data_IF_616692869960
#
_entry.id   IF_616692869960
#
_cell.length_a   1.000
_cell.length_b   1.000
_cell.length_c   1.000
_cell.angle_alpha   90.00
_cell.angle_beta   90.00
_cell.angle_gamma   90.00
#
_symmetry.space_group_name_H-M   'P 1'
#
loop_
_entity.id
_entity.type
_entity.pdbx_description
1 polymer ?
#
# COMPACT_ATOMS: atom_id res chain seq x y z
N UNK A 1 -9.50 47.72 -4.34
CA UNK A 1 -10.18 49.41 -3.74
C UNK A 1 -8.81 50.13 -3.78
N UNK A 2 -8.66 51.02 -5.23
CA UNK A 2 -7.60 51.84 -5.06
C UNK A 2 -8.78 53.06 -4.32
N UNK A 3 -8.33 53.74 -3.63
CA UNK A 3 -8.89 54.91 -3.23
C UNK A 3 -10.91 55.17 -3.37
N UNK A 4 -11.51 53.83 -2.85
CA UNK A 4 -12.77 54.63 -2.84
C UNK A 4 -13.92 54.56 -3.71
N UNK A 5 -13.33 54.27 -4.71
CA UNK A 5 -13.77 54.25 -5.93
C UNK A 5 -13.68 53.06 -6.98
N UNK A 6 -14.39 52.45 -7.71
CA UNK A 6 -15.00 51.45 -8.37
C UNK A 6 -14.50 51.82 -9.97
N UNK A 7 -13.22 51.57 -10.26
CA UNK A 7 -12.68 51.48 -11.54
C UNK A 7 -12.81 50.32 -12.26
N UNK A 8 -12.91 50.43 -13.61
CA UNK A 8 -13.12 49.13 -14.55
C UNK A 8 -11.43 48.70 -14.85
N UNK A 9 -11.34 47.82 -14.56
CA UNK A 9 -10.15 47.22 -14.44
C UNK A 9 -9.69 46.99 -15.91
N UNK A 10 -8.03 47.09 -16.45
CA UNK A 10 -7.85 47.54 -17.89
C UNK A 10 -8.13 46.31 -18.48
N UNK A 11 -8.80 46.25 -19.48
CA UNK A 11 -9.21 44.99 -20.32
C UNK A 11 -9.98 44.41 -19.72
N UNK A 12 -10.25 44.42 -18.52
CA UNK A 12 -11.90 43.40 -17.66
C UNK A 12 -12.89 42.86 -18.34
N UNK A 13 -13.03 43.24 -19.75
CA UNK A 13 -13.94 42.86 -20.47
C UNK A 13 -13.64 41.37 -21.13
N UNK A 14 -12.62 41.51 -21.07
CA UNK A 14 -12.55 39.72 -21.40
C UNK A 14 -13.18 39.11 -20.61
N UNK A 15 -13.05 38.91 -18.91
CA UNK A 15 -14.46 38.25 -18.30
C UNK A 15 -15.33 38.58 -17.90
N UNK A 16 -15.92 39.42 -18.93
CA UNK A 16 -17.29 40.41 -18.81
C UNK A 16 -18.59 38.88 -18.60
N UNK A 17 -18.64 37.84 -18.80
CA UNK A 17 -19.71 36.91 -18.59
C UNK A 17 -18.98 35.79 -18.06
N UNK A 18 -17.88 35.70 -17.87
CA UNK A 18 -17.11 34.71 -16.64
C UNK A 18 -17.74 34.97 -15.07
N UNK A 19 -17.88 33.77 -14.44
CA UNK A 19 -17.94 33.90 -13.35
C UNK A 19 -16.75 34.00 -12.43
N UNK A 20 -16.01 34.26 -12.04
CA UNK A 20 -14.73 34.36 -11.19
C UNK A 20 -14.81 34.30 -10.00
N UNK A 21 -14.39 33.15 -9.54
CA UNK A 21 -14.52 32.52 -8.06
C UNK A 21 -13.53 32.63 -7.49
N UNK A 22 -11.97 33.11 -8.23
CA UNK A 22 -10.85 33.35 -7.27
C UNK A 22 -9.86 34.62 -8.03
N UNK A 23 -9.08 35.59 -7.32
CA UNK A 23 -8.49 36.20 -7.89
C UNK A 23 -7.25 36.34 -6.82
N UNK A 24 -6.60 35.69 -7.28
CA UNK A 24 -4.95 35.28 -6.34
C UNK A 24 -3.82 36.13 -6.43
N UNK A 25 -2.91 36.07 -5.69
CA UNK A 25 -1.85 37.01 -5.99
C UNK A 25 -1.06 35.91 -7.03
N UNK A 26 -0.26 36.63 -8.71
CA UNK A 26 0.79 35.61 -8.93
C UNK A 26 2.26 35.84 -8.40
N UNK A 27 2.36 37.57 -9.02
CA UNK A 27 3.63 38.22 -8.80
C UNK A 27 2.70 39.67 -8.25
N UNK A 28 3.71 40.79 -8.12
CA UNK A 28 3.30 42.41 -7.73
C UNK A 28 2.51 42.83 -9.22
N UNK A 29 2.65 42.42 -9.95
CA UNK A 29 1.82 42.90 -11.22
C UNK A 29 0.84 41.83 -12.48
N UNK A 30 0.85 40.28 -11.50
CA UNK A 30 0.05 39.26 -12.18
C UNK A 30 -0.88 38.87 -11.24
N UNK A 31 -2.15 38.93 -11.72
CA UNK A 31 -2.69 37.54 -10.53
C UNK A 31 -3.03 36.72 -11.53
N UNK A 32 -3.70 35.37 -10.72
CA UNK A 32 -4.23 34.88 -10.92
C UNK A 32 -5.82 34.56 -11.19
N UNK A 33 -6.56 34.53 -12.29
CA UNK A 33 -7.98 34.70 -12.35
C UNK A 33 -8.16 33.19 -12.28
N UNK A 34 -9.00 32.78 -11.66
CA UNK A 34 -9.87 31.34 -11.85
C UNK A 34 -11.79 31.72 -11.53
N UNK A 35 -12.32 31.12 -13.17
CA UNK A 35 -13.44 31.06 -13.80
C UNK A 35 -13.42 29.54 -13.65
N UNK A 36 -14.64 29.37 -14.17
CA UNK A 36 -15.94 28.25 -14.76
C UNK A 36 -14.93 28.20 -15.82
N UNK A 37 -14.48 28.51 -16.81
CA UNK A 37 -13.43 27.95 -18.04
C UNK A 37 -12.40 28.04 -17.87
N UNK A 38 -11.77 28.10 -16.94
CA UNK A 38 -10.12 27.90 -16.66
C UNK A 38 -9.18 28.96 -15.56
N UNK A 39 -8.53 29.06 -15.68
CA UNK A 39 -7.60 29.61 -15.12
C UNK A 39 -6.28 30.53 -16.28
N UNK A 40 -6.74 32.02 -15.86
CA UNK A 40 -5.57 32.92 -16.52
C UNK A 40 -4.65 34.05 -15.68
N UNK A 41 -3.37 34.56 -16.03
CA UNK A 41 -2.75 35.78 -15.54
C UNK A 41 -3.45 36.56 -15.94
N UNK A 42 -3.73 37.25 -15.26
CA UNK A 42 -3.84 38.70 -15.61
C UNK A 42 -3.35 40.12 -14.82
N UNK A 43 -2.35 40.81 -15.82
CA UNK A 43 -1.66 41.28 -15.60
C UNK A 43 -2.36 43.01 -14.77
N UNK A 44 -2.55 43.23 -14.23
CA UNK A 44 -3.25 44.41 -13.82
C UNK A 44 -2.86 46.12 -14.24
N UNK A 45 -1.73 45.79 -14.58
CA UNK A 45 -0.83 47.10 -15.10
C UNK A 45 -1.18 47.44 -16.52
N UNK A 46 -1.17 46.00 -17.30
CA UNK A 46 -1.17 45.96 -18.39
C UNK A 46 -2.56 46.13 -19.09
N UNK A 47 -2.92 45.01 -18.62
CA UNK A 47 -4.43 44.43 -19.07
C UNK A 47 -3.93 43.13 -19.80
N UNK A 48 -2.92 42.98 -19.96
CA UNK A 48 -3.15 41.36 -20.34
C UNK A 48 -3.18 39.92 -20.05
N UNK A 49 -4.40 39.54 -20.64
CA UNK A 49 -4.51 38.20 -20.61
C UNK A 49 -4.29 37.23 -21.00
N UNK A 50 -3.87 36.08 -20.29
CA UNK A 50 -2.92 34.79 -20.97
C UNK A 50 -3.71 33.46 -19.94
N UNK A 51 -4.40 32.72 -21.15
CA UNK A 51 -4.46 31.45 -20.40
C UNK A 51 -3.24 30.48 -20.09
N UNK A 52 -3.80 29.75 -18.74
CA UNK A 52 -2.65 28.72 -18.49
C UNK A 52 -2.35 27.54 -19.42
N UNK A 53 -1.04 27.01 -19.75
CA UNK A 53 -1.25 26.43 -21.12
C UNK A 53 -2.34 24.94 -20.29
N UNK A 54 -2.34 24.17 -19.27
CA UNK A 54 -2.80 22.82 -18.89
C UNK A 54 -3.77 23.15 -18.94
N UNK A 55 -4.78 24.03 -18.92
CA UNK A 55 -6.08 24.80 -18.63
C UNK A 55 -7.10 23.82 -19.44
N UNK A 56 -7.42 23.55 -20.64
CA UNK A 56 -7.87 22.69 -21.89
C UNK A 56 -8.10 20.89 -21.33
N UNK A 57 -6.59 20.24 -20.56
CA UNK A 57 -6.89 19.41 -20.28
C UNK A 57 -7.36 18.72 -18.88
N UNK A 58 -7.66 19.79 -18.18
CA UNK A 58 -8.31 19.71 -16.36
C UNK A 58 -9.34 20.50 -16.68
N UNK A 59 -9.55 21.77 -17.35
CA UNK A 59 -10.63 22.37 -17.12
C UNK A 59 -11.57 21.71 -18.33
N UNK A 60 -11.14 21.22 -19.41
CA UNK A 60 -11.95 20.46 -20.42
C UNK A 60 -12.79 19.36 -19.68
N UNK A 61 -12.79 18.53 -18.94
CA UNK A 61 -13.01 17.79 -18.07
C UNK A 61 -13.95 18.01 -17.85
N UNK A 62 -14.10 18.98 -16.85
CA UNK A 62 -14.53 19.69 -15.37
C UNK A 62 -15.72 20.31 -16.13
N UNK A 63 -15.77 20.82 -17.53
CA UNK A 63 -17.01 21.74 -18.17
C UNK A 63 -17.81 20.69 -18.55
N UNK A 64 -17.40 18.84 -19.22
CA UNK A 64 -18.11 18.16 -19.68
C UNK A 64 -18.91 17.33 -18.89
N UNK A 65 -18.04 17.20 -17.69
CA UNK A 65 -19.09 16.80 -16.46
C UNK A 65 -19.66 18.08 -15.74
N UNK A 66 -19.61 19.04 -15.92
CA UNK A 66 -20.69 19.90 -15.19
C UNK A 66 -19.73 20.52 -14.16
N UNK A 67 -18.82 20.52 -13.87
CA UNK A 67 -18.53 20.20 -12.44
C UNK A 67 -18.29 21.82 -12.26
N UNK A 68 -19.07 22.51 -10.63
CA UNK A 68 -19.06 23.89 -10.62
C UNK A 68 -17.61 24.21 -9.64
N UNK A 69 -16.81 25.12 -10.27
CA UNK A 69 -16.16 26.06 -9.12
C UNK A 69 -16.66 26.26 -8.73
N UNK A 70 -16.14 27.17 -7.27
CA UNK A 70 -16.91 27.70 -6.49
C UNK A 70 -16.00 28.33 -5.49
N UNK A 71 -14.68 28.50 -5.18
CA UNK A 71 -13.28 29.00 -4.49
C UNK A 71 -12.25 28.78 -4.82
N UNK A 72 -10.99 29.51 -4.35
CA UNK A 72 -9.85 29.26 -4.79
C UNK A 72 -8.97 30.09 -3.76
N UNK A 73 -7.90 29.13 -3.00
CA UNK A 73 -6.82 29.87 -2.35
C UNK A 73 -5.42 29.51 -2.58
N UNK A 74 -4.48 29.93 -1.86
CA UNK A 74 -3.31 30.21 -2.40
C UNK A 74 -2.94 28.57 -1.11
N UNK A 75 -2.42 27.66 -1.63
CA UNK A 75 -2.16 26.13 -0.57
C UNK A 75 -0.58 26.35 -0.43
N UNK A 76 0.54 27.29 -1.22
CA UNK A 76 1.77 27.70 -0.97
C UNK A 76 1.99 28.47 -2.08
N UNK A 77 3.64 28.63 -1.70
CA UNK A 77 4.05 30.14 -2.66
C UNK A 77 4.04 29.62 -4.84
N UNK A 78 3.70 28.26 -4.90
CA UNK A 78 3.86 27.65 -5.94
C UNK A 78 2.14 27.01 -6.49
N UNK A 79 1.10 26.75 -5.73
CA UNK A 79 0.35 25.90 -5.71
C UNK A 79 -0.40 26.46 -5.76
N UNK A 80 -1.84 26.87 -6.38
CA UNK A 80 -3.38 26.90 -6.34
C UNK A 80 -4.16 25.71 -5.79
N UNK A 81 -5.09 26.29 -4.34
CA UNK A 81 -6.18 25.24 -4.19
C UNK A 81 -7.62 25.23 -5.35
N UNK A 82 -8.27 24.84 -5.96
CA UNK A 82 -9.51 25.36 -6.90
C UNK A 82 -10.63 24.33 -5.71
N UNK A 83 -11.53 24.87 -5.32
CA UNK A 83 -12.69 23.78 -4.73
C UNK A 83 -14.17 24.04 -5.58
N UNK A 84 -14.95 22.60 -5.98
CA UNK A 84 -16.00 22.19 -6.56
C UNK A 84 -16.95 22.31 -5.38
N UNK A 85 -18.20 21.97 -5.91
CA UNK A 85 -19.15 22.22 -5.57
C UNK A 85 -20.11 20.85 -6.12
N UNK A 86 -20.83 19.61 -5.17
CA UNK A 86 -21.60 18.62 -5.59
C UNK A 86 -21.07 17.32 -6.89
N UNK A 87 -19.98 17.01 -6.87
CA UNK A 87 -19.13 16.19 -7.49
C UNK A 87 -18.31 14.61 -6.85
N UNK A 88 -19.02 13.81 -7.12
CA UNK A 88 -18.38 12.99 -6.24
C UNK A 88 -16.66 12.37 -6.42
N UNK A 89 -15.85 13.41 -7.56
CA UNK A 89 -14.72 13.07 -8.05
C UNK A 89 -14.19 14.21 -7.57
N UNK A 90 -14.44 15.15 -7.87
CA UNK A 90 -13.74 16.83 -7.71
C UNK A 90 -13.96 17.41 -6.34
N UNK A 91 -13.77 17.15 -5.18
CA UNK A 91 -14.39 18.18 -4.04
C UNK A 91 -13.23 19.54 -4.14
N UNK A 92 -11.63 19.10 -4.12
CA UNK A 92 -10.51 20.27 -4.09
C UNK A 92 -9.39 19.44 -5.06
N UNK A 93 -9.29 20.28 -5.64
CA UNK A 93 -7.66 20.53 -6.43
C UNK A 93 -6.81 20.86 -6.07
N UNK A 94 -5.83 20.73 -5.82
CA UNK A 94 -4.34 20.74 -6.02
C UNK A 94 -3.51 21.59 -7.47
N UNK A 95 -3.34 22.04 -7.40
CA UNK A 95 -2.65 22.84 -8.86
C UNK A 95 -1.73 23.77 -9.31
N UNK A 96 -0.64 23.41 -9.68
CA UNK A 96 0.23 24.26 -10.17
C UNK A 96 0.09 24.96 -10.58
N UNK A 97 1.41 26.15 -11.23
CA UNK A 97 1.56 27.77 -11.63
C UNK A 97 0.88 27.60 -12.94
N UNK A 98 0.54 26.41 -13.54
CA UNK A 98 0.45 26.04 -14.97
C UNK A 98 -1.02 25.33 -15.42
N UNK A 99 -1.43 25.21 -14.31
CA UNK A 99 -2.51 24.63 -14.03
C UNK A 99 -2.49 23.03 -13.84
N UNK A 100 -1.37 22.35 -13.95
CA UNK A 100 -1.62 20.89 -13.93
C UNK A 100 -1.81 20.69 -12.46
N UNK A 101 -3.23 19.70 -12.41
CA UNK A 101 -3.45 18.89 -11.24
C UNK A 101 -1.95 18.14 -10.45
N UNK A 102 -1.82 18.45 -9.04
CA UNK A 102 -0.91 17.73 -8.24
C UNK A 102 -1.32 16.33 -7.41
N UNK A 103 -3.16 17.19 -7.22
CA UNK A 103 -3.32 16.53 -5.88
C UNK A 103 -5.06 16.61 -6.40
N UNK A 104 -5.83 15.50 -6.17
CA UNK A 104 -7.24 15.98 -5.94
C UNK A 104 -7.73 14.67 -5.13
N UNK A 105 -8.55 15.81 -4.46
CA UNK A 105 -9.32 15.51 -3.24
C UNK A 105 -11.10 14.87 -3.27
N UNK A 106 -11.32 13.64 -3.20
CA UNK A 106 -12.85 13.61 -3.16
C UNK A 106 -13.36 12.45 -2.26
N UNK A 107 -15.07 12.61 -2.54
CA UNK A 107 -15.17 10.88 -1.25
C UNK A 107 -14.53 9.96 -1.35
N UNK A 108 -14.22 9.78 -3.08
CA UNK A 108 -13.95 8.53 -3.15
C UNK A 108 -12.15 8.51 -2.78
N UNK A 109 -11.60 9.38 -1.81
CA UNK A 109 -10.33 9.34 -1.53
C UNK A 109 -10.19 10.16 -0.32
N UNK A 110 -11.23 10.37 0.31
CA UNK A 110 -10.91 10.70 2.15
C UNK A 110 -11.77 11.91 2.38
N UNK A 111 -12.02 12.61 1.66
CA UNK A 111 -13.08 14.08 1.89
C UNK A 111 -14.56 12.93 2.22
N UNK A 112 -15.39 13.79 3.80
CA UNK A 112 -16.50 13.60 4.14
C UNK A 112 -17.64 14.07 3.50
N UNK A 113 -17.55 14.55 2.36
CA UNK A 113 -18.48 15.42 1.49
C UNK A 113 -17.98 15.52 0.23
N UNK A 114 -19.12 15.30 -0.58
CA UNK A 114 -18.38 16.27 -2.17
C UNK A 114 -18.32 17.27 -2.50
N UNK A 115 -19.01 18.06 -1.62
CA UNK A 115 -19.04 20.06 -1.61
C UNK A 115 -17.91 21.16 -0.80
N UNK A 116 -17.08 21.27 -1.38
CA UNK A 116 -16.30 21.42 -0.60
C UNK A 116 -16.33 23.71 -1.10
N UNK A 117 -16.56 24.03 -0.23
CA UNK A 117 -17.18 25.52 0.23
C UNK A 117 -16.40 26.36 -0.17
N UNK A 118 -15.34 26.26 1.00
CA UNK A 118 -14.20 27.25 1.18
C UNK A 118 -12.96 26.07 1.53
N UNK A 119 -11.81 26.97 1.21
CA UNK A 119 -10.60 26.25 1.68
C UNK A 119 -9.55 27.15 2.39
N UNK A 120 -8.92 26.60 3.36
CA UNK A 120 -7.86 27.41 4.30
C UNK A 120 -6.68 26.86 4.65
N UNK A 121 -5.78 27.53 4.52
CA UNK A 121 -4.63 27.05 5.12
C UNK A 121 -3.97 27.56 6.13
N UNK A 122 -3.82 27.54 7.20
CA UNK A 122 -2.87 28.25 8.68
C UNK A 122 -1.59 28.18 8.20
N UNK A 123 -0.61 29.35 7.57
CA UNK A 123 1.05 29.41 7.95
C UNK A 123 1.10 30.70 6.88
N UNK A 124 2.30 30.39 6.75
CA UNK A 124 3.08 31.55 5.55
C UNK A 124 3.82 30.87 4.75
N UNK A 125 4.11 32.04 3.89
CA UNK A 125 4.85 31.23 2.83
C UNK A 125 6.33 30.58 3.22
N UNK A 126 6.71 29.44 2.82
CA UNK A 126 7.55 28.43 2.89
C UNK A 126 7.44 27.57 3.89
N UNK A 127 6.12 27.82 4.78
CA UNK A 127 5.60 26.88 6.05
C UNK A 127 3.88 26.67 6.17
N UNK A 128 3.69 26.38 5.06
CA UNK A 128 2.20 25.92 4.96
C UNK A 128 1.70 24.81 5.51
N UNK A 129 0.98 24.87 6.91
CA UNK A 129 0.38 23.79 7.87
C UNK A 129 -0.48 23.68 7.51
N UNK A 130 -1.83 22.79 8.10
CA UNK A 130 -2.57 22.02 7.28
C UNK A 130 -4.20 23.19 6.59
N UNK A 131 -4.47 21.88 5.58
CA UNK A 131 -5.64 22.44 4.84
C UNK A 131 -6.82 22.02 5.61
N UNK A 132 -7.41 23.26 5.99
CA UNK A 132 -8.70 23.11 6.23
C UNK A 132 -9.96 23.46 4.79
N UNK A 133 -10.78 22.00 4.85
CA UNK A 133 -11.89 22.34 4.02
C UNK A 133 -12.83 21.98 4.85
N UNK A 134 -13.88 23.32 5.07
CA UNK A 134 -15.10 23.42 5.10
C UNK A 134 -16.26 22.74 3.89
N UNK A 135 -16.66 21.51 4.43
CA UNK A 135 -17.74 21.28 3.53
C UNK A 135 -19.26 21.34 3.44
N UNK A 136 -20.24 21.18 2.82
CA UNK A 136 -21.70 21.17 2.87
C UNK A 136 -22.06 20.10 4.50
N UNK A 137 -22.00 19.13 4.79
CA UNK A 137 -21.75 18.60 6.17
C UNK A 137 -20.64 18.59 6.81
N UNK A 138 -20.14 19.00 7.07
CA UNK A 138 -18.97 19.00 8.86
C UNK A 138 -17.74 19.50 8.04
N UNK A 139 -16.19 19.42 8.46
CA UNK A 139 -15.28 20.07 7.99
C UNK A 139 -13.91 19.07 7.74
N UNK A 140 -13.11 19.02 6.80
CA UNK A 140 -11.98 17.91 6.70
C UNK A 140 -10.91 18.78 6.87
N UNK A 141 -9.72 18.13 7.64
CA UNK A 141 -8.73 18.63 8.10
C UNK A 141 -7.58 17.67 6.93
N UNK A 142 -6.91 18.35 6.44
CA UNK A 142 -6.33 17.55 5.08
C UNK A 142 -4.66 17.73 5.57
N UNK A 143 -3.86 16.79 5.67
CA UNK A 143 -2.48 16.84 6.05
C UNK A 143 -1.86 16.95 4.22
N UNK A 144 -1.79 17.88 3.59
CA UNK A 144 -1.90 17.57 2.23
C UNK A 144 -0.66 17.52 1.81
N UNK A 145 0.48 17.92 2.51
CA UNK A 145 2.07 18.08 2.53
C UNK A 145 2.63 16.55 3.28
N UNK A 146 1.63 15.62 3.51
CA UNK A 146 1.87 14.75 4.50
C UNK A 146 3.00 13.78 3.70
N UNK A 147 3.99 13.25 3.68
CA UNK A 147 4.63 12.22 3.09
C UNK A 147 4.09 10.56 3.55
N UNK A 148 2.66 10.91 4.34
CA UNK A 148 1.93 9.39 4.73
C UNK A 148 0.89 9.78 4.00
N UNK A 149 0.45 8.59 3.51
CA UNK A 149 -1.18 8.88 2.91
C UNK A 149 -1.80 7.47 3.74
N UNK A 150 -3.25 7.72 3.96
CA UNK A 150 -4.53 6.83 4.57
C UNK A 150 -4.87 6.41 3.22
N UNK A 151 -5.45 4.61 2.96
CA UNK A 151 -6.38 4.33 2.16
C UNK A 151 -7.25 3.01 3.22
N UNK A 152 -8.80 3.64 2.70
CA UNK A 152 -9.49 2.66 3.54
C UNK A 152 -10.95 2.21 2.54
N UNK A 153 -11.81 1.89 3.49
CA UNK A 153 -13.11 1.27 2.19
C UNK A 153 -13.51 2.33 1.21
N UNK A 154 -13.21 4.16 1.27
CA UNK A 154 -13.51 4.91 -0.02
C UNK A 154 -12.45 4.82 -0.64
N UNK A 155 -11.83 4.20 -0.64
CA UNK A 155 -10.50 3.98 -1.94
C UNK A 155 -11.16 2.44 -2.07
N UNK A 156 -11.80 1.65 -2.15
CA UNK A 156 -12.52 0.26 -2.53
C UNK A 156 -11.67 -0.76 -1.49
N UNK A 157 -11.00 -0.15 -0.62
CA UNK A 157 -10.65 -1.51 0.07
C UNK A 157 -12.07 -2.34 1.21
N UNK A 158 -12.06 -3.48 0.86
CA UNK A 158 -13.19 -4.41 1.80
C UNK A 158 -12.28 -5.28 2.99
N UNK A 159 -12.61 -5.29 4.33
CA UNK A 159 -12.19 -6.02 4.88
C UNK A 159 -10.93 -6.02 5.88
N UNK A 160 -10.51 -6.70 6.70
CA UNK A 160 -9.56 -6.60 7.51
C UNK A 160 -8.41 -7.10 6.64
N UNK A 161 -7.40 -6.22 6.89
CA UNK A 161 -5.63 -6.72 5.90
C UNK A 161 -5.23 -7.24 6.94
N UNK A 162 -4.72 -8.27 6.16
CA UNK A 162 -3.84 -9.48 6.03
C UNK A 162 -2.48 -9.10 5.69
N UNK A 163 -2.25 -8.63 4.91
CA UNK A 163 -0.75 -8.88 3.82
C UNK A 163 -0.67 -7.50 3.39
N UNK A 164 0.53 -6.64 2.94
CA UNK A 164 0.39 -5.68 1.81
C UNK A 164 2.03 -5.62 1.50
N UNK A 165 2.11 -6.11 -0.45
CA UNK A 165 3.66 -5.94 -0.58
C UNK A 165 3.37 -5.17 -1.93
N UNK A 166 4.60 -5.05 -2.53
CA UNK A 166 5.00 -4.56 -3.96
C UNK A 166 5.57 -5.49 -4.85
N UNK A 167 4.66 -5.24 -6.27
CA UNK A 167 4.96 -6.73 -7.26
C UNK A 167 4.93 -5.69 -8.61
N UNK A 168 5.82 -5.88 -9.11
CA UNK A 168 6.43 -4.94 -10.84
C UNK A 168 5.89 -3.78 -10.58
N UNK A 169 6.02 -2.85 -9.32
CA UNK A 169 5.56 -1.04 -8.86
C UNK A 169 4.02 -0.58 -8.13
N UNK A 170 3.07 -2.10 -8.80
CA UNK A 170 1.81 -1.78 -7.79
C UNK A 170 1.91 -2.29 -6.89
N UNK A 171 0.95 -1.84 -6.03
CA UNK A 171 0.68 -2.32 -4.47
C UNK A 171 0.27 -3.10 -4.16
N UNK A 172 -0.07 -4.35 -3.77
CA UNK A 172 -1.30 -5.46 -3.50
C UNK A 172 -1.25 -5.55 -1.82
N UNK A 173 -2.72 -5.42 -1.78
CA UNK A 173 -2.74 -5.23 -0.29
C UNK A 173 -4.33 -6.83 -0.38
N UNK A 174 -4.09 -7.72 0.78
CA UNK A 174 -4.70 -8.82 0.91
C UNK A 174 -5.45 -8.57 2.29
N UNK A 175 -6.69 -9.24 2.34
CA UNK A 175 -7.78 -9.03 3.05
C UNK A 175 -8.14 -10.33 3.65
N UNK A 176 -9.00 -10.54 4.66
CA UNK A 176 -9.63 -11.25 4.60
C UNK A 176 -11.30 -11.78 3.88
N UNK A 177 -11.66 -11.10 3.13
CA UNK A 177 -12.38 -10.85 1.98
C UNK A 177 -11.97 -11.04 0.44
N UNK A 178 -10.66 -10.82 0.13
CA UNK A 178 -9.93 -11.14 -1.03
C UNK A 178 -8.58 -10.57 -1.26
N UNK A 179 -8.50 -10.37 -2.10
CA UNK A 179 -6.97 -9.76 -2.54
C UNK A 179 -7.26 -8.61 -3.83
N UNK A 180 -6.53 -6.97 -3.59
CA UNK A 180 -6.90 -6.18 -3.98
C UNK A 180 -5.48 -5.85 -4.90
N UNK A 181 -5.61 -4.60 -5.83
CA UNK A 181 -4.32 -4.13 -6.05
C UNK A 181 -4.78 -3.12 -6.41
N UNK A 182 -3.72 -1.71 -6.03
CA UNK A 182 -3.38 -0.43 -6.58
C UNK A 182 -3.41 -0.19 -7.80
N UNK A 183 -5.09 0.57 -8.58
CA UNK A 183 -4.58 1.33 -9.60
C UNK A 183 -4.72 2.85 -9.47
N UNK A 184 -4.48 3.29 -11.12
CA UNK A 184 -5.18 4.96 -11.04
C UNK A 184 -5.81 5.39 -12.39
N UNK A 185 -6.34 6.09 -11.83
CA UNK A 185 -7.79 6.23 -12.89
C UNK A 185 -7.21 7.56 -14.07
N UNK A 186 -7.46 8.06 -14.91
CA UNK A 186 -7.08 8.75 -15.83
C UNK A 186 -6.69 10.41 -15.14
N UNK A 187 -7.07 10.48 -14.11
CA UNK A 187 -6.53 11.52 -13.43
C UNK A 187 -5.71 11.41 -12.34
N UNK A 188 -4.91 10.27 -11.93
CA UNK A 188 -4.31 9.99 -11.32
C UNK A 188 -4.56 9.83 -9.95
N UNK A 189 -5.47 9.80 -9.87
CA UNK A 189 -6.21 9.47 -8.36
C UNK A 189 -6.17 7.96 -7.87
N UNK A 190 -5.66 7.57 -6.72
CA UNK A 190 -5.21 5.94 -6.69
C UNK A 190 -6.61 5.35 -5.93
N UNK A 191 -7.16 4.07 -6.43
CA UNK A 191 -7.74 3.03 -5.84
C UNK A 191 -7.29 1.70 -5.78
N UNK A 192 -8.14 0.90 -4.80
CA UNK A 192 -8.17 -0.20 -5.29
C UNK A 192 -9.12 -1.16 -5.72
N UNK A 193 -8.85 -1.95 -6.14
CA UNK A 193 -9.38 -2.68 -7.92
C UNK A 193 -9.62 -4.31 -6.76
N UNK A 194 -9.90 -4.92 -6.36
CA UNK A 194 -9.99 -6.59 -6.14
C UNK A 194 -10.27 -7.32 -7.43
N UNK A 195 -9.11 -8.73 -6.67
CA UNK A 195 -8.40 -9.66 -8.38
C UNK A 195 -9.89 -10.43 -7.42
N UNK A 196 -10.83 -11.10 -8.63
CA UNK A 196 -12.04 -11.66 -8.54
C UNK A 196 -11.92 -12.82 -8.67
N UNK A 197 -10.72 -13.21 -8.89
CA UNK A 197 -10.27 -14.56 -9.01
C UNK A 197 -9.90 -15.01 -7.22
N UNK A 198 -9.34 -14.74 -6.55
CA UNK A 198 -8.66 -14.78 -5.13
C UNK A 198 -10.05 -13.76 -4.21
N UNK A 199 -11.05 -14.55 -3.56
CA UNK A 199 -12.19 -13.96 -3.36
C UNK A 199 -11.91 -14.85 -1.96
N UNK A 200 -10.76 -15.30 -1.42
CA UNK A 200 -10.83 -15.76 -0.45
C UNK A 200 -9.53 -15.35 1.07
N UNK A 201 -9.59 -15.52 2.05
CA UNK A 201 -8.80 -14.65 3.09
C UNK A 201 -7.20 -15.03 2.40
N UNK A 202 -6.80 -14.48 2.26
CA UNK A 202 -5.28 -14.27 1.49
C UNK A 202 -4.58 -14.07 2.77
N UNK A 203 -3.68 -15.10 2.95
CA UNK A 203 -2.44 -15.27 4.40
C UNK A 203 -1.48 -15.05 4.45
N UNK A 204 -1.33 -15.61 3.21
CA UNK A 204 0.57 -15.05 2.68
C UNK A 204 0.71 -14.71 1.37
N UNK A 205 2.03 -14.14 1.11
CA UNK A 205 2.66 -13.76 -0.06
C UNK A 205 4.11 -14.60 -0.29
N UNK A 206 4.39 -14.31 -1.54
CA UNK A 206 5.64 -14.64 -1.87
C UNK A 206 6.16 -14.00 -3.16
N UNK A 207 7.35 -13.13 -3.22
CA UNK A 207 7.73 -12.59 -4.60
C UNK A 207 8.57 -13.46 -4.86
N UNK A 208 8.25 -14.93 -5.99
CA UNK A 208 9.16 -15.96 -6.12
C UNK A 208 10.03 -15.15 -7.26
N UNK A 209 11.24 -15.54 -7.34
CA UNK A 209 12.56 -15.27 -8.36
C UNK A 209 12.62 -16.43 -9.36
N UNK A 210 12.29 -16.55 -10.27
CA UNK A 210 12.54 -17.75 -11.15
C UNK A 210 13.95 -17.89 -11.21
N UNK A 211 14.47 -19.01 -11.46
CA UNK A 211 15.78 -18.69 -10.73
C UNK A 211 16.64 -19.17 -12.47
N UNK A 212 16.04 -19.50 -13.30
CA UNK A 212 16.41 -19.23 -14.88
C UNK A 212 16.46 -17.99 -15.27
N UNK A 213 15.16 -17.10 -15.24
CA UNK A 213 14.72 -16.13 -15.98
C UNK A 213 15.01 -14.47 -15.06
N UNK A 214 15.10 -15.16 -13.85
CA UNK A 214 15.16 -14.06 -12.93
C UNK A 214 13.99 -12.85 -12.91
N UNK A 215 12.90 -13.49 -13.67
CA UNK A 215 11.63 -12.98 -13.21
C UNK A 215 11.01 -13.31 -12.40
N UNK A 216 10.16 -12.18 -11.85
CA UNK A 216 9.28 -12.35 -10.51
C UNK A 216 7.76 -12.67 -10.84
N UNK A 217 7.18 -13.71 -10.03
CA UNK A 217 6.01 -13.94 -9.71
C UNK A 217 5.41 -13.69 -8.38
N UNK A 218 3.90 -13.25 -8.03
CA UNK A 218 3.67 -13.45 -6.86
C UNK A 218 2.92 -14.17 -6.52
N UNK A 219 3.13 -15.28 -5.65
CA UNK A 219 2.45 -16.12 -5.04
C UNK A 219 1.83 -15.70 -3.73
N UNK A 220 0.50 -16.18 -3.78
CA UNK A 220 -0.77 -15.57 -2.93
C UNK A 220 -0.87 -17.21 -2.22
N UNK A 221 -0.90 -17.29 -1.09
CA UNK A 221 -1.15 -18.70 0.27
C UNK A 221 -2.84 -18.03 0.12
N UNK A 222 -3.53 -18.50 -0.20
CA UNK A 222 -5.03 -18.44 0.87
C UNK A 222 -5.75 -19.68 1.89
N UNK A 223 -6.38 -19.57 2.77
CA UNK A 223 -6.84 -20.66 3.92
C UNK A 223 -8.02 -21.25 2.77
N UNK A 224 -8.52 -21.11 1.91
CA UNK A 224 -9.69 -22.40 1.80
C UNK A 224 -9.57 -22.71 -0.11
N UNK A 225 -8.56 -21.75 -0.72
CA UNK A 225 -8.61 -22.13 -2.47
C UNK A 225 -7.25 -22.18 -2.51
N UNK A 226 -6.69 -22.49 -1.96
CA UNK A 226 -4.74 -23.05 -2.76
C UNK A 226 -4.45 -21.57 -2.57
N UNK A 227 -3.33 -21.94 -3.47
CA UNK A 227 -2.18 -21.27 -3.88
C UNK A 227 -2.39 -20.25 -5.04
N UNK A 228 -2.67 -19.49 -5.40
CA UNK A 228 -2.10 -18.89 -6.70
C UNK A 228 -1.37 -17.85 -7.18
N UNK A 229 -1.08 -18.07 -8.64
CA UNK A 229 0.36 -17.59 -9.09
C UNK A 229 -0.53 -15.77 -9.68
N UNK A 230 -0.27 -14.71 -9.25
CA UNK A 230 -0.39 -13.57 -10.39
C UNK A 230 1.13 -13.06 -11.04
N UNK A 231 1.16 -12.93 -12.19
CA UNK A 231 2.00 -12.59 -13.31
C UNK A 231 1.99 -11.50 -13.51
N UNK A 232 3.12 -10.73 -14.29
CA UNK A 232 3.47 -9.25 -14.83
C UNK A 232 2.44 -8.66 -15.20
N UNK A 233 1.38 -9.12 -15.79
CA UNK A 233 0.42 -8.47 -16.04
C UNK A 233 -1.11 -8.60 -15.68
N UNK A 234 -1.09 -9.17 -14.40
CA UNK A 234 -2.14 -9.05 -13.15
C UNK A 234 -2.76 -10.54 -13.27
N UNK A 235 -2.57 -11.05 -14.57
CA UNK A 235 -3.55 -12.54 -14.81
C UNK A 235 -3.16 -13.66 -13.42
N UNK A 236 -4.53 -13.80 -13.39
CA UNK A 236 -4.43 -14.95 -11.48
C UNK A 236 -4.78 -16.10 -12.11
N UNK A 237 -3.80 -17.04 -12.11
CA UNK A 237 -4.03 -18.65 -11.99
C UNK A 237 -3.84 -19.18 -10.77
N UNK A 238 -4.79 -20.17 -10.59
CA UNK A 238 -4.69 -21.12 -9.46
C UNK A 238 -3.73 -22.08 -9.33
N UNK A 239 -2.80 -22.50 -8.73
CA UNK A 239 -2.09 -23.31 -9.07
C UNK A 239 -2.42 -24.89 -8.53
N UNK A 240 -3.66 -24.47 -7.10
CA UNK A 240 -3.71 -25.50 -6.49
C UNK A 240 -4.72 -26.24 -6.98
N UNK A 241 -5.55 -25.52 -8.50
CA UNK A 241 -6.42 -26.24 -8.87
C UNK A 241 -6.41 -26.71 -10.00
N UNK A 242 -4.72 -26.98 -10.45
CA UNK A 242 -4.23 -27.23 -12.05
C UNK A 242 -3.76 -28.75 -11.65
N UNK A 243 -4.40 -29.66 -12.52
CA UNK A 243 -4.42 -30.78 -12.68
C UNK A 243 -3.16 -31.61 -11.63
N UNK A 244 -1.81 -31.02 -12.17
CA UNK A 244 -0.93 -31.64 -11.02
C UNK A 244 -1.12 -31.67 -9.47
N UNK A 245 -2.31 -30.48 -9.16
CA UNK A 245 -2.40 -30.35 -7.76
C UNK A 245 -3.94 -30.81 -7.34
N UNK A 246 -4.82 -30.46 -7.95
CA UNK A 246 -6.13 -30.95 -8.11
C UNK A 246 -6.44 -32.32 -7.61
N UNK A 247 -6.39 -33.36 -8.49
CA UNK A 247 -6.43 -35.08 -8.28
C UNK A 247 -5.81 -35.61 -7.53
N UNK A 248 -4.74 -34.75 -6.69
CA UNK A 248 -4.05 -35.21 -5.16
C UNK A 248 -4.63 -34.94 -3.96
N UNK A 249 -4.55 -35.53 -2.79
CA UNK A 249 -5.32 -35.54 -1.86
C UNK A 249 -4.54 -34.52 -0.54
N UNK A 250 -4.32 -33.33 -1.57
CA UNK A 250 -3.75 -32.09 -0.77
C UNK A 250 -4.39 -30.47 -1.08
N UNK A 251 -4.77 -31.10 -0.03
CA UNK A 251 -5.70 -29.54 -0.09
C UNK A 251 -4.32 -28.20 0.92
N UNK A 252 -4.31 -27.63 -0.31
CA UNK A 252 -3.36 -26.27 0.40
C UNK A 252 -3.87 -25.11 0.93
N UNK A 253 -3.80 -24.74 2.45
CA UNK A 253 -4.28 -24.36 3.31
C UNK A 253 -3.31 -23.25 3.26
N UNK A 254 -2.83 -22.58 2.81
CA UNK A 254 -1.67 -21.88 2.85
C UNK A 254 -1.45 -20.71 3.95
N UNK A 255 -0.71 -20.99 4.96
CA UNK A 255 -0.59 -19.98 6.05
C UNK A 255 0.71 -18.82 5.89
N UNK A 256 2.02 -20.07 5.19
CA UNK A 256 3.23 -19.39 4.92
C UNK A 256 3.95 -19.98 3.73
N UNK A 257 4.84 -18.94 2.64
CA UNK A 257 5.02 -19.35 1.21
C UNK A 257 6.58 -19.41 1.61
N UNK A 258 8.11 -20.16 1.32
CA UNK A 258 9.26 -19.72 1.38
C UNK A 258 9.66 -19.91 0.44
N UNK A 259 10.64 -19.38 -0.74
CA UNK A 259 11.32 -19.61 -1.63
C UNK A 259 12.93 -20.16 -0.91
N UNK A 260 13.22 -21.60 -1.16
CA UNK A 260 14.34 -22.69 -0.38
C UNK A 260 15.59 -21.69 -1.35
N UNK A 261 16.72 -21.02 -0.27
CA UNK A 261 18.10 -20.67 -0.36
C UNK A 261 18.52 -21.96 -1.19
N UNK A 262 18.65 -23.14 -1.06
CA UNK A 262 19.81 -23.72 -1.44
C UNK A 262 18.81 -24.71 -2.50
N UNK A 263 17.64 -24.75 -2.93
CA UNK A 263 17.30 -25.49 -4.02
C UNK A 263 15.95 -24.08 -4.83
N UNK A 264 16.52 -22.92 -5.28
CA UNK A 264 16.03 -21.99 -5.87
C UNK A 264 14.29 -22.18 -6.57
N UNK A 265 14.73 -23.47 -7.20
CA UNK A 265 13.12 -23.30 -7.88
C UNK A 265 12.03 -23.98 -7.08
N UNK A 266 12.36 -24.44 -5.42
CA UNK A 266 11.90 -25.10 -4.63
C UNK A 266 10.84 -23.73 -3.82
N UNK A 267 9.44 -24.14 -3.47
CA UNK A 267 9.01 -23.15 -2.68
C UNK A 267 8.22 -24.22 -1.35
N UNK A 268 8.38 -23.67 -0.19
CA UNK A 268 8.03 -24.40 0.94
C UNK A 268 6.54 -23.96 1.53
N UNK A 269 5.63 -24.91 1.67
CA UNK A 269 4.65 -24.48 2.39
C UNK A 269 3.93 -24.86 3.52
N UNK A 270 3.78 -23.65 4.31
CA UNK A 270 3.45 -24.00 5.93
C UNK A 270 1.86 -23.96 5.76
N UNK A 271 1.41 -25.18 6.25
CA UNK A 271 -0.13 -25.40 5.88
C UNK A 271 -0.71 -25.51 7.63
N UNK A 272 -2.20 -25.55 6.59
CA UNK A 272 -2.62 -26.05 8.69
C UNK A 272 -2.64 -27.76 9.00
N UNK A 273 -1.66 -28.21 9.65
CA UNK A 273 -1.62 -29.17 10.25
C UNK A 273 -0.64 -30.00 9.13
N UNK A 274 0.09 -29.30 8.24
CA UNK A 274 1.20 -30.05 7.54
C UNK A 274 2.04 -29.22 7.17
N UNK A 275 3.50 -29.75 6.26
CA UNK A 275 4.29 -28.74 6.17
C UNK A 275 4.17 -29.05 4.45
N UNK A 276 4.47 -28.70 3.55
CA UNK A 276 4.83 -29.57 1.81
C UNK A 276 5.73 -28.72 0.94
N UNK A 277 5.99 -28.98 -0.21
CA UNK A 277 7.43 -27.90 -0.71
C UNK A 277 5.99 -28.30 -2.42
N UNK A 278 6.20 -27.25 -3.22
CA UNK A 278 6.36 -27.52 -4.74
C UNK A 278 7.55 -26.96 -5.32
N UNK A 279 7.59 -27.10 -6.96
CA UNK A 279 8.97 -27.30 -7.50
C UNK A 279 8.37 -26.08 -8.79
N UNK A 280 9.40 -25.31 -8.79
CA UNK A 280 9.25 -24.70 -10.43
C UNK A 280 10.18 -25.60 -11.45
N UNK A 281 9.76 -26.27 -12.64
CA UNK A 281 10.51 -26.75 -13.49
C UNK A 281 10.82 -25.64 -14.90
N UNK A 282 10.24 -24.70 -14.84
CA UNK A 282 10.65 -23.43 -15.79
C UNK A 282 9.36 -23.17 -16.43
N UNK A 283 8.27 -23.97 -16.56
CA UNK A 283 7.26 -24.00 -16.96
C UNK A 283 5.97 -23.73 -16.46
N UNK A 284 6.18 -25.15 -15.38
CA UNK A 284 4.73 -25.21 -14.38
C UNK A 284 5.24 -25.76 -12.98
N UNK A 285 4.17 -25.45 -12.51
CA UNK A 285 4.41 -25.74 -10.61
C UNK A 285 4.43 -27.08 -10.89
N UNK A 286 4.99 -27.92 -9.89
CA UNK A 286 5.48 -29.65 -9.44
C UNK A 286 5.04 -29.78 -7.98
N UNK A 287 3.71 -30.61 -7.41
CA UNK A 287 3.78 -31.11 -6.46
C UNK A 287 4.63 -31.53 -5.97
N UNK A 288 5.56 -31.33 -4.74
CA UNK A 288 6.18 -32.75 -3.63
C UNK A 288 5.57 -33.41 -2.86
N UNK A 289 4.68 -32.63 -2.76
CA UNK A 289 3.81 -33.44 -1.89
C UNK A 289 3.79 -32.61 -0.01
N UNK A 290 3.74 -33.55 0.69
CA UNK A 290 3.73 -33.39 2.24
C UNK A 290 5.06 -34.04 3.16
N UNK A 291 5.57 -33.46 3.62
CA UNK A 291 7.31 -33.01 4.09
C UNK A 291 6.99 -33.84 5.64
N UNK A 292 7.53 -34.89 5.83
CA UNK A 292 7.65 -35.59 7.18
C UNK A 292 5.98 -35.72 7.22
N UNK A 293 4.66 -36.12 7.41
CA UNK A 293 4.22 -36.12 7.57
C UNK A 293 3.70 -36.84 8.97
N UNK A 294 4.54 -37.64 9.02
CA UNK A 294 4.41 -38.77 10.55
C UNK A 294 4.60 -37.08 11.67
N UNK A 295 5.32 -36.10 11.28
CA UNK A 295 6.09 -35.65 12.15
C UNK A 295 5.54 -34.13 12.28
N UNK A 296 5.34 -33.80 11.39
CA UNK A 296 5.15 -32.21 10.53
C UNK A 296 4.05 -32.30 10.58
N UNK A 297 3.10 -31.90 11.40
CA UNK A 297 1.81 -31.94 11.76
C UNK A 297 1.31 -30.74 12.39
N UNK A 298 1.71 -29.93 12.28
CA UNK A 298 1.04 -28.20 13.12
C UNK A 298 0.80 -27.28 11.99
N UNK A 299 0.34 -26.27 12.58
CA UNK A 299 0.09 -25.29 12.03
C UNK A 299 1.28 -23.89 11.76
N UNK A 300 1.92 -24.01 10.57
CA UNK A 300 3.40 -23.21 10.28
C UNK A 300 2.50 -21.71 9.65
N UNK A 301 3.18 -20.78 10.18
CA UNK A 301 2.58 -19.45 9.64
C UNK A 301 3.96 -18.47 9.15
N UNK A 302 4.56 -19.22 9.92
CA UNK A 302 6.37 -18.44 9.33
C UNK A 302 7.50 -19.37 9.12
N UNK A 303 8.36 -19.03 8.04
CA UNK A 303 9.34 -20.20 7.76
C UNK A 303 10.70 -19.11 7.42
N UNK A 304 11.86 -19.28 8.14
CA UNK A 304 12.79 -18.81 7.82
C UNK A 304 14.55 -19.81 7.83
N UNK A 305 14.70 -18.91 6.66
CA UNK A 305 15.96 -20.00 6.23
C UNK A 305 17.10 -19.21 6.03
N UNK A 306 18.34 -18.93 6.99
CA UNK A 306 19.27 -18.98 6.91
C UNK A 306 20.67 -19.38 6.21
N UNK A 307 20.87 -20.49 6.62
CA UNK A 307 21.91 -21.40 6.17
C UNK A 307 20.70 -22.21 5.10
N UNK A 308 21.28 -22.81 3.99
CA UNK A 308 20.91 -24.06 3.43
C UNK A 308 20.27 -25.36 4.01
N UNK A 309 19.47 -25.70 3.80
CA UNK A 309 18.65 -26.53 4.96
C UNK A 309 18.02 -26.92 5.85
N UNK A 310 18.26 -25.63 6.48
CA UNK A 310 17.89 -25.33 7.87
C UNK A 310 16.99 -24.76 8.10
N UNK A 311 15.65 -25.04 7.94
CA UNK A 311 14.34 -24.21 8.30
C UNK A 311 14.23 -23.87 9.53
N UNK A 312 13.75 -22.83 9.44
CA UNK A 312 12.70 -22.45 11.25
C UNK A 312 11.02 -22.35 10.97
N UNK A 313 10.49 -23.33 11.19
CA UNK A 313 8.91 -23.00 10.97
C UNK A 313 8.40 -22.41 12.76
N UNK A 314 7.61 -21.09 12.18
CA UNK A 314 6.77 -20.80 13.62
C UNK A 314 5.47 -21.13 13.71
N UNK A 315 5.27 -21.83 15.05
CA UNK A 315 3.63 -22.43 15.36
C UNK A 315 3.08 -20.80 16.33
N UNK A 316 1.69 -21.56 16.24
CA UNK A 316 0.72 -20.23 16.80
C UNK A 316 0.66 -20.81 18.27
N UNK A 317 1.20 -22.33 18.23
CA UNK A 317 0.63 -22.84 19.88
C UNK A 317 1.65 -24.00 20.21
N UNK A 318 2.67 -24.01 19.44
CA UNK A 318 3.73 -24.38 20.35
C UNK A 318 5.23 -24.56 19.72
N UNK A 319 5.45 -23.14 20.25
CA UNK A 319 6.61 -22.72 19.79
C UNK A 319 6.97 -22.85 18.64
N UNK A 320 8.42 -22.64 18.16
CA UNK A 320 9.29 -22.97 17.30
C UNK A 320 9.49 -24.28 16.56
N UNK A 321 9.48 -25.24 15.50
CA UNK A 321 9.86 -26.18 15.05
C UNK A 321 11.31 -25.61 14.12
N UNK A 322 12.27 -26.53 14.33
CA UNK A 322 13.54 -26.66 13.32
C UNK A 322 13.51 -27.67 12.47
N UNK A 323 13.46 -27.74 11.03
CA UNK A 323 13.46 -28.81 10.32
C UNK A 323 14.91 -28.79 9.51
N UNK A 324 15.90 -29.68 9.55
CA UNK A 324 17.13 -29.79 8.95
C UNK A 324 17.18 -30.90 8.29
N UNK A 325 17.45 -30.65 6.71
CA UNK A 325 17.22 -31.34 5.83
C UNK A 325 18.86 -31.93 5.51
N UNK A 326 19.05 -32.70 6.10
CA UNK A 326 20.59 -34.34 5.86
C UNK A 326 19.59 -35.50 5.15
N UNK A 327 20.79 -36.11 5.31
CA UNK A 327 20.21 -37.80 4.92
C UNK A 327 19.21 -37.87 5.80
N UNK A 328 19.24 -37.75 7.06
CA UNK A 328 17.96 -38.34 7.83
C UNK A 328 17.69 -36.52 7.93
N UNK A 329 16.63 -36.50 7.87
CA UNK A 329 15.58 -34.95 8.12
C UNK A 329 15.59 -35.08 9.91
N UNK A 330 15.81 -34.34 10.48
CA UNK A 330 15.92 -34.07 11.65
C UNK A 330 14.89 -33.13 11.89
N UNK A 331 13.92 -33.17 12.96
CA UNK A 331 13.06 -32.05 13.55
C UNK A 331 12.98 -32.06 14.82
N UNK A 332 13.47 -30.61 15.31
CA UNK A 332 13.49 -30.38 16.65
C UNK A 332 12.50 -29.57 17.11
N UNK A 333 11.88 -29.49 17.84
CA UNK A 333 10.88 -28.59 19.08
C UNK A 333 11.60 -27.74 20.24
N UNK A 334 11.42 -26.58 19.77
CA UNK A 334 11.79 -25.42 20.85
C UNK A 334 10.29 -24.34 21.53
N UNK A 335 10.69 -24.13 22.91
CA UNK A 335 9.80 -23.66 23.48
C UNK A 335 9.96 -23.23 24.78
N UNK A 336 9.44 -22.62 25.69
CA UNK A 336 9.41 -21.69 27.08
C UNK A 336 10.86 -22.47 27.25
N UNK A 337 11.24 -23.82 27.79
CA UNK A 337 12.13 -24.98 28.17
C UNK A 337 13.31 -23.86 27.80
N UNK A 338 14.11 -23.75 26.54
CA UNK A 338 14.57 -23.26 26.12
C UNK A 338 14.72 -21.76 25.85
N UNK A 339 14.03 -20.87 26.14
CA UNK A 339 14.65 -19.19 26.64
C UNK A 339 13.01 -18.65 26.22
N UNK A 340 12.04 -18.97 25.11
CA UNK A 340 10.88 -18.86 24.70
C UNK A 340 10.26 -17.73 25.69
N UNK A 341 9.65 -16.25 25.71
CA UNK A 341 8.73 -16.45 26.48
C UNK A 341 7.56 -16.93 26.67
N UNK A 342 7.00 -17.02 26.02
CA UNK A 342 5.80 -18.08 25.33
C UNK A 342 5.87 -18.92 24.34
N UNK A 343 5.24 -20.27 23.93
CA UNK A 343 5.15 -20.96 22.93
C UNK A 343 3.94 -20.72 21.95
N UNK A 344 3.49 -19.46 22.22
CA UNK A 344 2.18 -18.61 21.76
C UNK A 344 3.04 -17.35 21.04
N UNK A 345 2.15 -16.88 19.83
CA UNK A 345 2.79 -15.17 19.55
C UNK A 345 3.85 -15.05 19.35
N UNK A 346 4.71 -15.98 18.80
CA UNK A 346 6.15 -15.99 18.14
C UNK A 346 5.94 -15.71 17.09
N UNK A 347 6.97 -15.53 16.30
CA UNK A 347 7.16 -15.03 14.96
C UNK A 347 8.64 -14.97 14.52
N UNK A 348 8.90 -15.18 13.09
CA UNK A 348 10.46 -15.07 12.59
C UNK A 348 10.69 -13.93 11.73
N UNK A 349 11.49 -13.13 12.17
CA UNK A 349 12.10 -11.54 11.53
C UNK A 349 13.89 -12.18 10.86
N UNK A 350 13.85 -11.63 9.13
CA UNK A 350 14.91 -11.83 8.80
C UNK A 350 15.75 -10.61 8.53
N UNK A 351 16.71 -10.19 9.00
CA UNK A 351 17.45 -9.00 9.06
C UNK A 351 18.88 -9.00 9.02
N UNK A 352 19.70 -8.01 7.78
CA UNK A 352 21.19 -8.44 7.92
C UNK A 352 21.63 -9.90 7.62
N UNK A 353 20.99 -10.67 7.11
CA UNK A 353 21.41 -12.11 7.46
C UNK A 353 21.56 -12.91 8.47
N UNK A 354 20.78 -12.25 9.51
CA UNK A 354 20.72 -12.81 10.60
C UNK A 354 19.04 -13.23 10.84
N UNK A 355 18.98 -14.40 11.45
CA UNK A 355 17.39 -14.85 12.05
C UNK A 355 17.20 -14.16 13.41
N UNK A 356 15.46 -13.51 13.59
CA UNK A 356 15.52 -13.35 14.68
C UNK A 356 13.99 -13.32 15.35
N UNK A 357 13.66 -14.36 16.24
CA UNK A 357 12.28 -14.33 16.84
C UNK A 357 11.84 -13.20 17.65
N UNK A 358 10.23 -12.87 16.95
CA UNK A 358 9.60 -11.75 17.60
C UNK A 358 8.58 -12.84 18.73
N UNK A 359 8.22 -11.74 19.75
CA UNK A 359 7.80 -12.57 21.03
C UNK A 359 7.26 -11.43 22.12
N UNK A 360 6.25 -12.37 22.89
CA UNK A 360 5.53 -11.69 23.65
C UNK A 360 6.51 -11.03 24.62
N UNK A 361 7.82 -11.34 24.78
CA UNK A 361 8.83 -10.83 25.64
C UNK A 361 9.60 -9.62 25.37
N UNK A 362 9.89 -9.33 23.79
CA UNK A 362 10.55 -8.95 22.68
C UNK A 362 11.00 -9.70 21.57
N UNK A 363 12.42 -8.97 21.32
CA UNK A 363 13.17 -9.72 20.38
C UNK A 363 14.37 -10.90 20.47
N UNK A 364 14.17 -11.60 20.27
CA UNK A 364 15.13 -13.03 20.92
C UNK A 364 15.95 -13.23 19.27
N UNK A 365 17.35 -14.09 19.72
CA UNK A 365 17.79 -14.88 18.32
C UNK A 365 18.23 -16.32 19.06
N UNK A 366 18.48 -17.23 18.55
CA UNK A 366 18.63 -18.55 19.26
C UNK A 366 20.09 -18.54 19.18
N UNK A 367 21.09 -19.21 20.44
CA UNK A 367 22.41 -19.73 20.59
C UNK A 367 22.42 -20.86 20.47
N UNK A 368 23.21 -21.08 19.28
CA UNK A 368 23.50 -22.32 18.57
C UNK A 368 24.28 -23.42 19.85
N UNK A 369 25.24 -22.64 20.94
CA UNK A 369 26.24 -23.09 21.63
C UNK A 369 25.48 -23.85 22.55
N UNK A 370 24.14 -23.13 23.43
CA UNK A 370 23.23 -23.34 24.44
C UNK A 370 22.43 -24.10 23.85
N UNK A 371 21.56 -24.27 22.64
CA UNK A 371 20.79 -24.24 22.24
C UNK A 371 19.64 -23.71 22.61
N UNK A 372 19.61 -22.54 23.05
CA UNK A 372 18.37 -21.42 23.51
C UNK A 372 17.93 -20.18 23.11
N UNK A 373 16.96 -19.77 23.45
CA UNK A 373 16.72 -18.60 23.04
C UNK A 373 17.25 -17.20 23.92
N UNK A 374 17.64 -16.34 23.44
CA UNK A 374 18.57 -15.42 24.24
C UNK A 374 17.91 -13.77 23.93
N UNK A 375 17.68 -12.64 24.78
CA UNK A 375 17.19 -11.36 23.82
C UNK A 375 18.47 -11.05 23.00
N UNK A 376 18.24 -10.13 22.00
CA UNK A 376 18.76 -9.51 20.87
C UNK A 376 18.04 -8.41 20.75
N UNK A 377 19.12 -7.91 19.94
CA UNK A 377 18.81 -6.54 19.31
C UNK A 377 19.00 -6.76 17.94
N UNK A 378 17.92 -5.87 17.34
CA UNK A 378 17.94 -5.92 15.76
C UNK A 378 18.65 -5.29 15.16
N UNK A 379 19.04 -4.97 14.16
CA UNK A 379 19.96 -4.27 13.13
C UNK A 379 19.80 -2.69 13.56
N UNK A 380 20.76 -2.43 13.06
CA UNK A 380 20.59 -0.36 13.27
C UNK A 380 19.57 0.03 14.32
N UNK A 381 19.62 -0.85 15.94
CA UNK A 381 18.95 -0.29 16.96
C UNK A 381 19.91 0.24 18.01
N UNK A 382 19.78 1.16 18.89
CA UNK A 382 20.97 1.38 20.04
C UNK A 382 20.08 0.84 21.05
N UNK A 383 18.85 0.18 21.19
CA UNK A 383 18.68 -0.48 22.26
C UNK A 383 18.25 -1.82 22.26
N UNK A 384 17.56 -2.49 23.07
CA UNK A 384 17.34 -3.96 23.23
C UNK A 384 15.81 -4.04 22.99
N UNK A 385 15.12 -4.28 22.28
CA UNK A 385 13.15 -4.68 22.65
C UNK A 385 13.40 -5.88 23.71
N UNK A 386 13.07 -5.33 24.91
CA UNK A 386 12.67 -6.47 25.72
C UNK A 386 11.33 -5.82 26.78
N UNK A 387 10.41 -7.28 27.65
CA UNK A 387 9.16 -6.98 28.36
C UNK A 387 7.91 -6.55 27.64
N UNK A 388 8.48 -6.02 26.34
CA UNK A 388 6.88 -5.88 25.65
C UNK A 388 6.68 -6.65 24.15
N UNK A 389 5.21 -7.28 23.91
CA UNK A 389 5.53 -8.11 22.74
C UNK A 389 5.75 -7.29 21.24
N UNK A 390 6.85 -8.16 20.65
CA UNK A 390 6.72 -7.89 19.27
C UNK A 390 6.02 -8.99 18.21
N UNK A 391 5.02 -8.57 17.55
CA UNK A 391 4.29 -9.48 16.87
C UNK A 391 4.54 -9.16 15.23
N UNK A 392 5.03 -8.01 15.03
CA UNK A 392 5.24 -7.99 13.48
C UNK A 392 6.70 -6.96 13.12
N UNK A 393 7.57 -7.30 12.43
CA UNK A 393 8.22 -6.02 11.84
C UNK A 393 8.77 -6.52 10.12
N UNK A 394 9.03 -4.99 9.66
CA UNK A 394 8.97 -4.78 8.27
C UNK A 394 10.27 -4.27 8.02
N UNK A 395 11.22 -4.72 6.69
CA UNK A 395 12.29 -3.96 6.55
C UNK A 395 12.16 -2.94 5.63
#
# INVERSE_FOLDING_TARGET
LIDTSIVLAQNGGFFAYDNIWGMLPYDDSTATVVTNKGLFHYNQNSGDVKKLKHNDGFYGRLMEQEVQVYNATLVNDTTLGVNFLSDKDYGFAQLDNEAVPIQLLSKTNGLLDETVIYSYQQGSKGNPGTLWLPLNVGISQVGIHSPIRKFSEESGLVGAISEVTRYNGTLFVFTNTGSFYQEFDSRGVSSFKQLSQINAVAWSHLIFKDPKTNKEKLLVGTTTNGIFEIDDNFRVRSISNAPEFRDKEIKHIAYSLHQSKKNPNRVYIGMSGSFAAMEWDGYAWKDLGRIKRNVLKKEYRAIGEISSNDLWLFTPLNGITRVQFDKDTLVTEYGVEQGLPSNKDNSIFIADGKMFFLTSGGVYQFNEATSSFEVAKLPGMNYVIENIGVGRAVN
#
